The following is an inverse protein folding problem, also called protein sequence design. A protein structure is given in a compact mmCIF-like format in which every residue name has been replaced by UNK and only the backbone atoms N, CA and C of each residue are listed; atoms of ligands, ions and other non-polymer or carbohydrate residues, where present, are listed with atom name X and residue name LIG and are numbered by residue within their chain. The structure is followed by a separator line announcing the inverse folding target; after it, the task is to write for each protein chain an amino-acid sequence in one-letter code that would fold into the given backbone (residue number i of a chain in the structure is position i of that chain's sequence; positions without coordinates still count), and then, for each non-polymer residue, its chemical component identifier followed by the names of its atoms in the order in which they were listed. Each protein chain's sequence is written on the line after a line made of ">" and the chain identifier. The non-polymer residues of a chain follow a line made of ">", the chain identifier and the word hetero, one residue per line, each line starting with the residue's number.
data_IF_397614083980
#
_entry.id   IF_397614083980
#
_cell.length_a   1.000
_cell.length_b   1.000
_cell.length_c   1.000
_cell.angle_alpha   90.00
_cell.angle_beta   90.00
_cell.angle_gamma   90.00
#
_symmetry.space_group_name_H-M   'P 1'
#
loop_
_entity.id
_entity.type
_entity.pdbx_description
1 polymer ?
#
# COMPACT_ATOMS: atom_id res chain seq x y z
N UNK A 1 18.98 -20.47 25.43
CA UNK A 1 18.41 -19.95 24.32
C UNK A 1 18.26 -18.32 24.41
N UNK A 2 18.88 -18.27 23.43
CA UNK A 2 19.44 -16.63 23.19
C UNK A 2 17.64 -16.07 22.72
N UNK A 3 17.52 -15.07 23.63
CA UNK A 3 15.93 -14.21 23.12
C UNK A 3 15.76 -14.09 21.51
N UNK A 4 15.17 -14.53 21.53
CA UNK A 4 14.41 -14.23 19.36
C UNK A 4 14.43 -13.17 19.52
N UNK A 5 15.06 -11.90 18.55
CA UNK A 5 15.49 -10.88 19.18
C UNK A 5 13.64 -10.48 18.03
N UNK A 6 12.93 -9.47 19.04
CA UNK A 6 11.68 -9.32 18.75
C UNK A 6 11.66 -8.82 17.23
N UNK A 7 10.74 -9.29 15.94
CA UNK A 7 10.33 -8.88 14.78
C UNK A 7 9.90 -6.88 15.03
N UNK A 8 11.05 -6.27 14.19
CA UNK A 8 10.72 -4.90 14.22
C UNK A 8 9.66 -4.70 12.69
N UNK A 9 9.12 -5.56 12.50
CA UNK A 9 8.72 -5.81 10.85
C UNK A 9 7.31 -6.80 10.86
N UNK A 10 6.50 -6.34 10.36
CA UNK A 10 4.63 -7.38 10.39
C UNK A 10 3.96 -7.23 9.09
N UNK A 11 3.97 -8.65 8.50
CA UNK A 11 3.00 -8.84 7.40
C UNK A 11 1.80 -8.52 8.36
N UNK A 12 0.45 -7.51 8.08
CA UNK A 12 -0.30 -7.48 8.56
C UNK A 12 -1.39 -7.87 7.45
N UNK A 13 -2.51 -8.95 7.76
CA UNK A 13 -3.48 -9.16 6.72
C UNK A 13 -4.93 -8.60 7.14
N UNK A 14 -5.90 -8.35 6.07
CA UNK A 14 -7.17 -7.98 6.29
C UNK A 14 -8.22 -8.94 5.51
N UNK A 15 -8.86 -8.96 6.42
CA UNK A 15 -9.94 -10.28 5.43
C UNK A 15 -11.39 -9.41 5.42
N UNK A 16 -11.89 -8.88 4.62
CA UNK A 16 -12.80 -7.86 3.95
C UNK A 16 -13.81 -8.79 4.57
N UNK A 17 -14.91 -8.06 4.84
CA UNK A 17 -16.61 -8.30 5.42
C UNK A 17 -17.44 -8.11 4.53
N UNK A 18 -16.91 -7.11 3.79
CA UNK A 18 -17.57 -6.33 2.15
C UNK A 18 -16.99 -5.89 1.10
N UNK A 19 -17.94 -4.83 0.80
CA UNK A 19 -16.82 -4.76 -0.37
C UNK A 19 -16.01 -2.91 0.53
N UNK A 20 -15.16 -3.20 -0.38
CA UNK A 20 -13.85 -1.89 -0.05
C UNK A 20 -13.83 -1.06 -1.25
N UNK A 21 -13.98 0.37 -1.40
CA UNK A 21 -13.49 1.21 -1.87
C UNK A 21 -12.46 2.33 -1.87
N UNK A 22 -11.27 2.05 -2.99
CA UNK A 22 -10.74 3.00 -2.76
C UNK A 22 -10.68 4.34 -3.77
N UNK A 23 -10.67 5.57 -3.36
CA UNK A 23 -11.43 6.28 -4.53
C UNK A 23 -9.53 6.75 -5.32
N UNK A 24 -10.20 6.92 -6.56
CA UNK A 24 -9.16 7.71 -7.13
C UNK A 24 -9.01 9.63 -7.17
N UNK A 25 -8.16 10.12 -6.94
CA UNK A 25 -7.67 11.22 -6.71
C UNK A 25 -8.63 12.12 -7.33
N UNK A 26 -9.19 11.75 -8.33
CA UNK A 26 -10.42 12.72 -9.14
C UNK A 26 -11.43 12.28 -8.64
N UNK A 27 -11.78 11.52 -7.58
CA UNK A 27 -12.85 11.75 -7.00
C UNK A 27 -14.28 11.01 -7.63
N UNK A 28 -14.00 10.34 -8.38
CA UNK A 28 -14.93 9.71 -9.45
C UNK A 28 -15.11 8.44 -9.15
N UNK A 29 -17.31 8.20 -8.84
CA UNK A 29 -17.45 7.49 -8.25
C UNK A 29 -17.57 6.25 -9.19
N UNK A 30 -17.30 5.81 -9.96
CA UNK A 30 -17.62 4.71 -11.07
C UNK A 30 -16.17 4.17 -11.24
N UNK A 31 -15.10 4.71 -10.60
CA UNK A 31 -14.16 4.21 -10.76
C UNK A 31 -13.44 3.82 -9.57
N UNK A 32 -12.39 2.92 -9.02
CA UNK A 32 -12.47 2.54 -7.93
C UNK A 32 -10.21 1.94 -8.39
N UNK A 33 -9.45 2.46 -7.36
CA UNK A 33 -8.01 2.27 -7.55
C UNK A 33 -8.07 0.48 -6.95
N UNK A 34 -7.26 -0.07 -7.34
CA UNK A 34 -6.68 -1.31 -7.03
C UNK A 34 -5.96 -1.45 -5.65
N UNK A 35 -5.14 -0.57 -5.66
CA UNK A 35 -3.69 -0.16 -4.46
C UNK A 35 -4.68 0.92 -3.43
N UNK A 36 -4.80 0.53 -2.25
CA UNK A 36 -4.69 1.13 -0.83
C UNK A 36 -3.09 2.07 -0.68
N UNK A 37 -2.82 2.96 -1.16
CA UNK A 37 -1.74 3.58 -1.28
C UNK A 37 -1.11 4.27 0.18
N UNK A 38 0.34 3.68 0.41
CA UNK A 38 0.50 4.19 2.20
C UNK A 38 0.14 5.42 2.58
N UNK A 39 0.36 6.23 1.97
CA UNK A 39 0.11 7.88 2.05
C UNK A 39 -1.42 7.77 2.54
N UNK A 40 -2.19 6.94 2.18
CA UNK A 40 -3.79 7.19 2.51
C UNK A 40 -3.61 6.19 3.47
N UNK A 41 -3.15 4.95 3.59
CA UNK A 41 -3.04 4.27 4.86
C UNK A 41 -2.52 4.99 5.71
N UNK A 42 -1.35 5.53 6.32
CA UNK A 42 -0.89 6.96 7.29
C UNK A 42 -2.31 7.84 7.36
N UNK A 43 -2.88 8.22 6.24
CA UNK A 43 -3.82 9.04 6.50
C UNK A 43 -4.70 8.55 7.25
N UNK A 44 -5.01 7.59 7.19
CA UNK A 44 -6.32 6.36 7.83
C UNK A 44 -5.73 6.46 9.76
N UNK A 45 -4.63 6.14 9.82
CA UNK A 45 -3.84 5.53 10.87
C UNK A 45 -4.40 7.01 11.41
N UNK A 46 -3.67 7.71 11.41
CA UNK A 46 -3.41 9.47 12.11
C UNK A 46 -5.13 9.75 12.13
N UNK A 47 -6.10 9.51 11.71
CA UNK A 47 -7.48 9.38 11.83
C UNK A 47 -7.80 8.74 13.27
N UNK A 48 -7.53 7.57 13.37
CA UNK A 48 -7.28 6.54 14.10
C UNK A 48 -6.84 6.94 15.57
N UNK A 49 -5.56 7.37 15.11
CA UNK A 49 -5.02 8.08 16.27
C UNK A 49 -5.51 9.00 17.15
N UNK A 50 -6.19 9.45 16.35
CA UNK A 50 -6.76 10.87 16.89
C UNK A 50 -7.80 10.33 17.74
N UNK A 51 -8.57 9.33 17.45
CA UNK A 51 -9.91 8.77 18.29
C UNK A 51 -9.19 8.30 19.70
N UNK A 52 -7.90 7.75 19.51
CA UNK A 52 -7.65 7.14 20.53
C UNK A 52 -6.59 8.10 21.53
N UNK A 53 -6.93 9.35 21.27
CA UNK A 53 -6.06 10.60 22.06
C UNK A 53 -4.52 10.20 21.77
N UNK A 54 -4.14 10.47 20.71
CA UNK A 54 -2.47 9.85 20.39
C UNK A 54 -2.09 10.62 19.32
N UNK A 55 -2.53 11.66 18.76
CA UNK A 55 -2.69 12.16 17.63
C UNK A 55 -1.56 12.77 17.51
N UNK A 56 -1.07 13.72 18.48
CA UNK A 56 -0.05 14.55 18.59
C UNK A 56 1.10 14.13 18.46
N UNK A 57 1.13 13.05 19.88
CA UNK A 57 2.39 12.06 20.02
C UNK A 57 2.73 11.39 18.99
N UNK A 58 1.67 10.93 18.08
CA UNK A 58 1.64 10.05 16.86
C UNK A 58 2.78 10.95 15.87
N UNK A 59 2.25 12.25 15.45
CA UNK A 59 2.67 13.14 14.05
C UNK A 59 4.15 13.45 14.95
N UNK A 60 4.49 13.29 16.51
CA UNK A 60 5.86 13.86 16.42
C UNK A 60 6.60 12.86 16.40
N UNK A 61 6.57 11.48 16.79
CA UNK A 61 7.33 10.47 16.17
C UNK A 61 7.17 10.02 14.57
N UNK A 62 6.31 10.58 13.70
CA UNK A 62 6.25 10.04 12.58
C UNK A 62 6.40 11.52 11.04
N UNK A 63 5.37 12.06 10.82
CA UNK A 63 5.36 13.02 10.19
C UNK A 63 6.35 14.56 10.43
N UNK A 64 6.35 14.56 11.69
CA UNK A 64 7.17 15.90 12.13
C UNK A 64 9.19 14.98 13.04
N UNK A 65 9.17 13.68 12.98
CA UNK A 65 10.40 13.56 12.99
C UNK A 65 11.29 13.22 11.96
N UNK A 66 12.44 13.52 11.91
CA UNK A 66 13.56 13.29 10.64
C UNK A 66 13.64 11.93 10.03
N UNK A 67 13.69 10.93 10.95
CA UNK A 67 13.40 9.49 10.91
C UNK A 67 11.82 8.63 11.51
N UNK A 68 10.64 8.81 10.66
CA UNK A 68 9.50 7.82 11.24
C UNK A 68 10.11 6.78 11.97
N UNK A 69 9.21 6.39 13.19
CA UNK A 69 9.23 5.77 14.12
C UNK A 69 8.74 4.76 13.70
N UNK A 70 7.14 4.69 12.59
CA UNK A 70 6.75 3.87 12.23
C UNK A 70 6.19 4.00 10.51
N UNK A 71 6.34 3.17 9.92
CA UNK A 71 6.33 3.15 8.26
C UNK A 71 5.17 2.39 8.33
N UNK A 72 4.27 2.20 6.79
CA UNK A 72 3.37 1.32 6.29
C UNK A 72 3.36 1.08 4.61
N UNK A 73 3.79 -0.13 3.94
CA UNK A 73 3.60 -0.36 2.47
C UNK A 73 2.23 0.26 2.17
N UNK A 74 1.86 0.24 1.15
CA UNK A 74 0.88 0.44 0.64
C UNK A 74 0.25 -1.41 0.98
N UNK A 75 -1.31 -1.39 0.85
CA UNK A 75 -2.26 -2.50 0.83
C UNK A 75 -1.95 -3.23 -0.29
N UNK A 76 -1.85 -4.47 -0.34
CA UNK A 76 -1.57 -5.49 -1.67
C UNK A 76 -2.70 -6.60 -1.59
N UNK A 77 -3.15 -7.40 -2.35
CA UNK A 77 -4.03 -8.28 -2.63
C UNK A 77 -3.31 -9.86 -2.01
N UNK A 78 -4.06 -10.36 -1.20
CA UNK A 78 -3.54 -12.28 -1.10
C UNK A 78 -4.66 -13.02 -1.41
N UNK A 79 -4.42 -14.03 -2.07
CA UNK A 79 -5.22 -15.51 -1.50
C UNK A 79 -4.68 -16.35 -1.09
N UNK A 80 -5.80 -17.23 -0.05
CA UNK A 80 -4.85 -17.93 0.51
C UNK A 80 -3.71 -17.74 1.66
N UNK A 81 -2.62 -18.45 1.24
CA UNK A 81 -1.66 -17.99 1.65
C UNK A 81 -0.58 -17.21 1.48
N UNK A 82 -1.02 -16.70 -0.44
CA UNK A 82 -0.24 -16.49 -0.86
C UNK A 82 -0.13 -14.85 -0.96
N UNK A 83 0.94 -14.25 -0.91
CA UNK A 83 0.82 -12.72 -0.92
C UNK A 83 1.33 -12.06 -2.11
N UNK A 84 0.53 -11.46 -2.77
CA UNK A 84 1.13 -10.43 -4.07
C UNK A 84 1.67 -9.06 -3.89
N UNK A 85 2.20 -8.92 -4.63
CA UNK A 85 2.78 -7.28 -4.36
C UNK A 85 2.76 -6.36 -5.71
N UNK A 86 3.24 -5.44 -5.85
CA UNK A 86 3.52 -4.63 -7.29
C UNK A 86 4.95 -5.09 -7.32
N UNK A 87 5.58 -5.99 -8.31
CA UNK A 87 7.00 -6.23 -8.83
C UNK A 87 8.21 -5.21 -8.78
N UNK A 88 9.41 -5.45 -8.66
CA UNK A 88 9.87 -4.51 -8.93
C UNK A 88 10.33 -4.61 -10.37
N UNK A 89 10.44 -3.41 -10.86
CA UNK A 89 10.41 -2.55 -11.95
C UNK A 89 11.67 -3.32 -13.25
N UNK A 90 12.94 -3.47 -11.97
CA UNK A 90 14.30 -3.96 -12.94
C UNK A 90 14.42 -5.17 -13.09
N UNK A 91 13.25 -6.21 -12.63
CA UNK A 91 13.21 -7.72 -13.03
C UNK A 91 11.69 -8.00 -13.86
N UNK A 92 10.67 -7.20 -13.65
CA UNK A 92 9.51 -7.25 -14.09
C UNK A 92 8.99 -6.18 -15.40
N UNK A 93 8.51 -6.48 -16.70
CA UNK A 93 8.45 -7.96 -16.84
C UNK A 93 9.96 -8.75 -16.93
N UNK A 94 9.91 -10.50 -16.98
CA UNK A 94 10.83 -10.83 -17.57
C UNK A 94 11.28 -10.57 -18.83
N UNK A 95 12.81 -10.32 -18.99
CA UNK A 95 12.66 -10.07 -20.58
C UNK A 95 12.67 -10.65 -21.56
N UNK A 96 12.80 -12.16 -20.89
CA UNK A 96 12.60 -13.63 -22.23
C UNK A 96 10.91 -13.78 -21.99
N UNK A 97 9.99 -12.89 -21.69
CA UNK A 97 8.33 -13.60 -21.74
C UNK A 97 8.06 -13.16 -22.88
N UNK A 98 7.32 -13.91 -24.15
CA UNK A 98 6.73 -13.86 -25.02
C UNK A 98 5.44 -13.95 -24.69
N UNK A 99 4.50 -13.88 -23.65
CA UNK A 99 3.29 -13.68 -23.82
C UNK A 99 3.38 -11.84 -23.26
N UNK A 100 2.48 -11.37 -24.06
CA UNK A 100 2.16 -10.03 -23.84
C UNK A 100 1.64 -9.87 -22.45
N UNK A 101 0.54 -9.97 -22.53
CA UNK A 101 -0.54 -10.24 -21.72
C UNK A 101 0.16 -10.59 -20.20
N UNK A 102 1.42 -11.31 -20.16
CA UNK A 102 1.70 -11.33 -18.55
C UNK A 102 2.33 -9.99 -18.04
N UNK A 103 2.87 -9.06 -19.28
CA UNK A 103 3.50 -7.79 -18.52
C UNK A 103 2.63 -7.08 -18.14
N UNK A 104 1.16 -7.28 -18.40
CA UNK A 104 0.00 -6.18 -17.48
C UNK A 104 -0.26 -6.60 -16.16
N UNK A 105 0.64 -7.75 -15.63
CA UNK A 105 0.09 -8.07 -14.67
C UNK A 105 0.77 -6.97 -13.41
N UNK A 106 0.18 -6.71 -12.72
CA UNK A 106 0.01 -5.46 -11.71
C UNK A 106 0.79 -5.50 -10.78
N UNK A 107 -0.16 -6.98 -9.93
CA UNK A 107 0.15 -7.39 -8.84
C UNK A 107 0.99 -8.90 -8.76
N UNK A 108 2.19 -9.55 -8.57
CA UNK A 108 2.65 -10.53 -8.71
C UNK A 108 2.79 -11.57 -7.55
N UNK A 109 2.87 -12.50 -7.20
CA UNK A 109 3.01 -13.33 -6.20
C UNK A 109 4.33 -13.32 -5.70
N UNK A 110 4.71 -13.47 -4.52
CA UNK A 110 5.80 -13.45 -3.96
C UNK A 110 7.05 -14.62 -4.70
N UNK A 111 6.64 -15.88 -4.34
CA UNK A 111 7.29 -17.05 -4.47
C UNK A 111 7.68 -16.70 -6.10
N UNK A 112 7.10 -16.22 -7.14
CA UNK A 112 7.39 -15.78 -8.51
C UNK A 112 8.39 -14.94 -8.45
N UNK A 113 8.40 -13.60 -7.58
CA UNK A 113 9.22 -12.53 -7.67
C UNK A 113 10.75 -13.50 -7.06
N UNK A 114 10.52 -13.98 -5.86
CA UNK A 114 11.67 -15.27 -5.93
C UNK A 114 12.23 -15.99 -6.45
N UNK A 115 11.92 -16.69 -7.24
CA UNK A 115 12.34 -17.41 -8.58
C UNK A 115 12.73 -16.31 -9.49
N UNK A 116 12.48 -15.16 -9.92
CA UNK A 116 12.94 -14.28 -10.65
C UNK A 116 14.26 -13.55 -9.90
N UNK A 117 14.25 -13.27 -8.52
CA UNK A 117 15.65 -12.83 -8.03
C UNK A 117 16.16 -13.73 -7.90
N UNK A 118 16.19 -15.14 -7.94
CA UNK A 118 16.94 -16.35 -8.32
C UNK A 118 17.63 -16.66 -9.46
N UNK A 119 16.92 -16.03 -10.82
CA UNK A 119 17.41 -16.43 -11.81
C UNK A 119 16.66 -17.41 -12.34
N UNK A 120 15.82 -18.05 -11.61
CA UNK A 120 15.12 -19.19 -11.96
C UNK A 120 13.67 -18.93 -13.38
N UNK A 121 14.05 -20.01 -14.21
CA UNK A 121 12.58 -19.82 -15.27
C UNK A 121 11.53 -19.78 -14.61
N UNK A 122 10.49 -18.82 -14.65
CA UNK A 122 9.29 -18.78 -14.72
C UNK A 122 8.12 -19.37 -15.81
N UNK A 123 7.77 -20.54 -15.52
CA UNK A 123 6.72 -21.45 -16.24
C UNK A 123 5.26 -20.27 -16.91
N UNK A 124 5.83 -19.95 -17.79
CA UNK A 124 4.68 -19.01 -18.43
C UNK A 124 3.23 -19.80 -18.36
N UNK A 125 3.15 -20.66 -18.53
CA UNK A 125 2.03 -21.84 -18.96
C UNK A 125 1.20 -21.90 -17.68
N UNK A 126 1.80 -21.92 -16.49
CA UNK A 126 1.01 -22.24 -15.23
C UNK A 126 0.25 -20.66 -14.86
N UNK A 127 1.28 -19.89 -15.44
CA UNK A 127 0.40 -18.70 -14.93
C UNK A 127 -0.59 -17.30 -15.91
N UNK A 128 -2.13 -16.84 -15.13
CA UNK A 128 -2.26 -16.20 -16.25
C UNK A 128 -2.68 -14.50 -15.58
N UNK A 129 -2.61 -13.52 -16.06
CA UNK A 129 -3.21 -12.69 -15.87
C UNK A 129 -4.76 -12.31 -15.59
N UNK A 130 -5.81 -12.30 -14.25
CA UNK A 130 -6.94 -12.03 -14.20
C UNK A 130 -7.20 -10.53 -14.56
N UNK A 131 -8.40 -10.37 -15.58
CA UNK A 131 -7.92 -9.11 -16.09
C UNK A 131 -9.05 -8.09 -15.03
N UNK A 132 -9.49 -8.72 -14.20
CA UNK A 132 -10.61 -7.34 -13.54
C UNK A 132 -9.52 -7.11 -11.89
N UNK A 133 -8.77 -8.13 -11.54
CA UNK A 133 -8.30 -7.71 -10.53
C UNK A 133 -6.30 -7.54 -10.83
N UNK A 134 -5.89 -7.45 -11.94
CA UNK A 134 -4.56 -7.42 -12.19
C UNK A 134 -3.54 -8.00 -11.78
N UNK A 135 -4.06 -9.26 -11.51
CA UNK A 135 -3.22 -10.18 -10.79
C UNK A 135 -2.94 -11.26 -11.50
N UNK A 136 -1.77 -11.63 -11.67
CA UNK A 136 -1.25 -12.70 -12.06
C UNK A 136 -1.63 -14.13 -10.95
N UNK A 137 -2.29 -15.11 -11.42
CA UNK A 137 -2.99 -16.14 -10.79
C UNK A 137 -2.48 -17.28 -12.17
N UNK A 138 -2.81 -18.21 -10.86
CA UNK A 138 -2.12 -19.73 -11.55
C UNK A 138 -3.12 -19.55 -12.99
N UNK A 139 -3.25 -21.11 -13.76
CA UNK A 139 -3.96 -20.58 -14.81
C UNK A 139 -5.11 -21.38 -14.27
N UNK A 140 -6.53 -20.90 -14.91
CA UNK A 140 -7.90 -21.18 -14.63
C UNK A 140 -8.13 -20.96 -13.08
N UNK A 141 -7.27 -20.26 -12.43
CA UNK A 141 -8.07 -19.63 -11.05
C UNK A 141 -8.48 -18.04 -11.14
N UNK A 142 -9.39 -17.50 -10.29
CA UNK A 142 -9.74 -16.64 -10.26
C UNK A 142 -8.83 -15.55 -9.40
N UNK A 143 -9.17 -14.63 -9.74
CA UNK A 143 -7.98 -13.56 -9.20
C UNK A 143 -8.47 -13.26 -7.76
N UNK A 144 -8.02 -12.53 -6.49
CA UNK A 144 -8.36 -12.23 -5.40
C UNK A 144 -9.38 -11.28 -5.19
N UNK A 145 -9.89 -10.71 -6.01
CA UNK A 145 -11.18 -9.60 -6.28
C UNK A 145 -11.49 -9.42 -7.62
N UNK A 146 -12.69 -8.50 -7.92
CA UNK A 146 -13.67 -8.05 -8.85
C UNK A 146 -13.79 -6.59 -8.99
N UNK A 147 -13.41 -6.05 -9.79
CA UNK A 147 -14.57 -4.52 -9.73
C UNK A 147 -15.63 -4.74 -9.99
N UNK A 148 -16.60 -4.55 -9.00
CA UNK A 148 -18.18 -4.37 -8.99
C UNK A 148 -18.61 -2.97 -9.38
N UNK A 149 -20.12 -3.12 -9.62
CA UNK A 149 -20.74 -1.47 -9.62
C UNK A 149 -21.42 -1.34 -8.98
N UNK A 150 -22.57 -0.53 -7.83
CA UNK A 150 -23.18 -0.47 -7.28
C UNK A 150 -23.88 0.68 -7.37
N UNK A 151 -25.51 0.54 -7.64
CA UNK A 151 -26.02 1.02 -8.35
C UNK A 151 -27.31 2.32 -6.78
N UNK A 152 -27.23 3.39 -6.45
CA UNK A 152 -27.64 3.97 -5.24
C UNK A 152 -28.44 4.81 -5.79
N UNK A 153 -29.60 4.85 -5.24
CA UNK A 153 -30.35 6.12 -5.84
C UNK A 153 -31.23 6.94 -4.07
N UNK A 154 -30.84 8.09 -4.50
CA UNK A 154 -31.99 9.18 -3.17
C UNK A 154 -32.76 9.09 -3.48
N UNK A 155 -33.69 8.57 -2.33
CA UNK A 155 -35.43 8.61 -2.46
C UNK A 155 -36.14 9.81 -1.33
N UNK A 156 -36.75 10.85 -1.94
CA UNK A 156 -37.33 12.01 -1.47
C UNK A 156 -38.33 10.82 -0.86
N UNK A 157 -38.52 10.81 0.55
CA UNK A 157 -39.70 9.87 1.12
C UNK A 157 -40.81 10.87 0.94
N UNK A 158 -40.58 12.12 1.08
CA UNK A 158 -42.05 13.14 0.83
C UNK A 158 -42.50 12.96 -0.18
N UNK A 159 -42.11 12.87 -1.54
CA UNK A 159 -42.66 12.85 -2.74
C UNK A 159 -43.11 11.64 -3.23
N UNK A 160 -42.14 10.40 -2.67
CA UNK A 160 -41.89 9.02 -3.15
C UNK A 160 -41.12 8.88 -4.69
N UNK A 161 -40.35 10.02 -4.32
CA UNK A 161 -39.76 10.67 -6.44
C UNK A 161 -37.78 10.23 -6.04
N UNK A 162 -37.35 9.42 -7.17
CA UNK A 162 -35.73 9.48 -6.97
C UNK A 162 -35.69 11.13 -7.35
N UNK A 163 -34.14 11.52 -6.16
CA UNK A 163 -34.02 12.29 -6.38
C UNK A 163 -32.90 12.14 -7.18
N UNK A 164 -31.93 11.24 -6.89
CA UNK A 164 -30.70 10.79 -7.94
C UNK A 164 -30.26 9.94 -7.59
N UNK A 165 -29.94 8.75 -8.86
CA UNK A 165 -29.04 7.68 -9.29
C UNK A 165 -27.67 7.90 -9.29
N UNK A 166 -27.14 7.12 -8.88
CA UNK A 166 -25.70 6.97 -8.88
C UNK A 166 -25.06 6.11 -8.70
N UNK A 167 -23.78 5.18 -9.52
CA UNK A 167 -23.24 4.60 -9.33
C UNK A 167 -22.02 4.79 -8.60
N UNK A 168 -21.45 3.49 -8.03
CA UNK A 168 -20.33 3.35 -7.34
C UNK A 168 -19.41 2.38 -7.33
N UNK A 169 -18.32 2.29 -7.53
CA UNK A 169 -17.38 1.52 -7.99
C UNK A 169 -16.75 0.67 -6.74
N UNK A 170 -16.53 -0.52 -6.66
CA UNK A 170 -15.78 -1.16 -5.42
C UNK A 170 -15.40 -2.12 -5.31
N UNK A 171 -14.43 -2.96 -4.70
CA UNK A 171 -14.09 -3.77 -4.70
C UNK A 171 -14.69 -4.95 -3.91
N UNK A 172 -14.54 -6.39 -4.99
CA UNK A 172 -15.83 -7.52 -3.69
C UNK A 172 -14.50 -8.37 -4.23
N UNK A 173 -14.23 -8.96 -2.71
CA UNK A 173 -13.25 -9.95 -2.84
C UNK A 173 -14.16 -11.59 -2.78
N UNK A 174 -12.88 -12.28 -3.08
CA UNK A 174 -13.03 -13.63 -2.69
C UNK A 174 -13.63 -14.33 -1.73
N UNK A 175 -14.05 -15.14 -1.29
CA UNK A 175 -13.89 -16.01 0.31
C UNK A 175 -12.78 -16.18 1.17
N UNK A 176 -11.43 -16.56 0.43
CA UNK A 176 -10.29 -16.49 1.18
C UNK A 176 -9.17 -14.99 0.31
N UNK A 177 -9.29 -14.30 -0.18
CA UNK A 177 -8.55 -13.23 -0.31
C UNK A 177 -8.83 -12.00 0.57
N UNK A 178 -8.36 -11.18 0.38
CA UNK A 178 -8.12 -9.77 1.24
C UNK A 178 -7.47 -9.06 1.03
N UNK A 179 -6.65 -8.36 2.27
CA UNK A 179 -5.50 -6.67 1.63
C UNK A 179 -4.99 -7.04 2.68
N UNK A 180 -2.93 -6.90 2.05
CA UNK A 180 -2.02 -7.51 3.09
C UNK A 180 -1.13 -6.21 3.14
N UNK A 181 -0.28 -5.81 4.12
CA UNK A 181 0.57 -4.58 4.45
C UNK A 181 1.36 -4.67 5.18
N UNK A 182 2.92 -4.49 4.90
CA UNK A 182 4.04 -4.48 6.39
C UNK A 182 3.99 -3.34 7.16
N UNK A 183 3.68 -3.09 8.31
CA UNK A 183 4.31 -2.75 9.34
C UNK A 183 5.62 -2.96 9.47
N UNK A 184 6.42 -1.58 9.69
CA UNK A 184 7.46 -1.47 9.91
C UNK A 184 7.89 -0.57 11.46
N UNK A 185 8.38 -1.01 12.13
CA UNK A 185 8.92 -0.01 13.50
C UNK A 185 10.41 0.39 12.85
N UNK A 186 11.05 1.39 13.58
CA UNK A 186 12.07 1.67 13.64
C UNK A 186 13.49 1.05 13.71
N UNK A 187 13.21 0.42 15.10
CA UNK A 187 13.87 -0.35 16.28
C UNK A 187 13.14 -1.25 16.79
N UNK A 188 13.91 -1.74 18.34
CA UNK A 188 13.13 -2.32 19.50
C UNK A 188 12.54 -1.43 20.20
N UNK A 189 12.46 -0.43 20.16
CA UNK A 189 12.39 0.97 21.08
C UNK A 189 11.29 1.46 20.30
N UNK A 190 11.13 1.53 19.13
CA UNK A 190 9.64 2.28 18.42
C UNK A 190 9.02 1.02 18.18
N UNK A 191 9.03 -0.23 18.16
CA UNK A 191 8.03 -1.49 18.30
C UNK A 191 7.96 -1.77 19.87
N UNK A 192 8.25 -1.43 21.02
CA UNK A 192 7.99 -1.33 22.52
C UNK A 192 6.83 -0.25 22.55
N UNK A 193 7.31 0.97 21.90
CA UNK A 193 6.61 1.98 22.30
C UNK A 193 5.36 2.22 21.17
N UNK A 194 5.38 1.53 19.99
CA UNK A 194 4.12 1.49 19.11
C UNK A 194 3.24 0.57 18.41
N UNK A 195 3.91 -0.80 18.96
CA UNK A 195 3.37 -1.97 18.08
C UNK A 195 1.53 -2.10 19.09
N UNK A 196 1.40 -1.96 20.33
CA UNK A 196 -0.28 -1.61 21.02
C UNK A 196 -0.91 -0.75 20.36
N UNK A 197 -0.34 0.59 20.13
CA UNK A 197 -1.20 2.10 19.62
C UNK A 197 -1.19 1.20 17.91
N UNK A 198 -0.24 1.31 17.24
CA UNK A 198 -0.68 1.08 16.06
C UNK A 198 -1.59 -0.70 15.72
N UNK A 199 -1.41 -1.65 16.27
CA UNK A 199 -2.78 -2.74 16.71
C UNK A 199 -3.82 -1.76 17.18
N UNK A 200 -3.81 -1.45 17.81
CA UNK A 200 -4.99 -0.96 18.10
C UNK A 200 -5.75 0.29 16.89
N UNK A 201 -5.46 0.62 16.61
CA UNK A 201 -5.77 2.02 15.53
C UNK A 201 -6.29 0.56 14.21
N UNK A 202 -4.97 -0.19 13.91
CA UNK A 202 -5.93 -1.12 12.84
C UNK A 202 -6.99 -1.75 13.19
N UNK A 203 -7.35 -2.28 13.95
CA UNK A 203 -7.89 -2.57 15.10
C UNK A 203 -9.56 -2.33 14.90
N UNK A 204 -9.23 -0.63 15.17
CA UNK A 204 -10.67 0.32 14.86
C UNK A 204 -10.69 0.46 13.79
N UNK A 205 -9.95 0.46 12.73
CA UNK A 205 -9.99 0.62 11.32
C UNK A 205 -10.69 -0.19 10.26
N UNK A 206 -10.62 -1.45 10.92
CA UNK A 206 -10.72 -2.83 10.61
C UNK A 206 -12.49 -3.15 10.94
N UNK A 207 -13.09 -2.20 12.29
CA UNK A 207 -13.82 -2.32 12.28
C UNK A 207 -15.25 -1.09 11.88
N UNK A 208 -14.52 0.06 11.58
CA UNK A 208 -15.04 1.46 10.96
C UNK A 208 -15.21 1.19 9.67
N UNK A 209 -13.92 0.81 8.86
CA UNK A 209 -13.76 0.30 7.49
C UNK A 209 -12.68 1.21 7.22
N UNK A 210 -11.81 1.12 6.24
CA UNK A 210 -10.88 1.50 5.51
C UNK A 210 -11.63 2.60 4.05
N UNK A 211 -11.27 3.73 3.93
CA UNK A 211 -11.63 3.90 2.35
C UNK A 211 -12.54 4.80 2.21
N UNK A 212 -13.42 4.75 1.13
CA UNK A 212 -15.02 5.36 1.34
C UNK A 212 -15.78 4.70 1.26
N UNK A 213 -17.01 5.21 1.22
CA UNK A 213 -18.50 4.60 1.74
C UNK A 213 -18.34 3.76 3.13
N UNK A 214 -17.40 4.26 4.31
CA UNK A 214 -17.62 3.75 5.56
C UNK A 214 -18.64 4.04 6.39
N UNK A 215 -19.72 4.67 5.56
CA UNK A 215 -21.09 5.18 6.74
C UNK A 215 -21.93 3.98 5.90
N UNK A 216 -21.48 3.32 5.13
CA UNK A 216 -22.18 2.30 4.12
C UNK A 216 -21.98 0.66 4.87
N UNK A 217 -20.86 0.63 5.52
CA UNK A 217 -20.47 -0.47 6.10
C UNK A 217 -19.22 -0.76 5.77
N UNK A 218 -18.84 -0.07 4.28
CA UNK A 218 -17.69 -0.39 3.35
C UNK A 218 -16.29 -0.47 4.00
N UNK A 219 -15.19 -1.09 3.62
CA UNK A 219 -13.72 -1.16 3.93
C UNK A 219 -14.14 -1.83 5.64
N UNK A 220 -14.98 -2.56 6.06
CA UNK A 220 -14.67 -3.74 7.11
C UNK A 220 -14.33 -5.08 7.01
N UNK A 221 -13.50 -4.85 7.52
CA UNK A 221 -12.42 -7.01 7.97
C UNK A 221 -12.47 -7.35 9.23
N UNK A 222 -12.84 -8.27 9.01
CA UNK A 222 -11.93 -9.26 10.40
C UNK A 222 -11.10 -8.69 11.09
N UNK A 223 -10.88 -9.00 12.41
CA UNK A 223 -9.48 -7.88 13.26
C UNK A 223 -7.94 -8.81 12.24
N UNK A 224 -7.39 -7.98 12.53
CA UNK A 224 -6.33 -8.08 11.43
C UNK A 224 -5.10 -9.22 12.12
N UNK A 225 -4.71 -10.24 10.87
CA UNK A 225 -3.60 -10.84 11.48
C UNK A 225 -2.28 -10.45 10.88
N UNK A 226 -1.51 -11.04 12.26
CA UNK A 226 -0.01 -10.02 12.66
C UNK A 226 0.80 -11.64 12.59
N UNK A 227 1.77 -11.45 11.35
CA UNK A 227 2.99 -12.45 11.20
C UNK A 227 3.86 -11.44 10.84
N UNK A 228 5.07 -12.16 11.72
CA UNK A 228 6.46 -11.47 11.70
C UNK A 228 7.01 -11.44 9.68
N UNK A 229 7.05 -10.11 9.57
CA UNK A 229 7.51 -10.29 8.06
C UNK A 229 8.88 -10.76 7.95
N UNK A 230 8.79 -11.46 6.52
CA UNK A 230 10.23 -12.23 5.81
C UNK A 230 10.01 -11.74 4.43
N UNK A 231 11.27 -10.70 3.98
CA UNK A 231 10.65 -9.90 2.94
C UNK A 231 11.82 -10.90 1.96
N UNK A 232 10.97 -10.87 0.72
CA UNK A 232 11.73 -12.16 -0.17
C UNK A 232 13.15 -11.71 -0.87
N UNK A 233 13.98 -12.80 -0.53
CA UNK A 233 15.22 -12.64 -0.90
C UNK A 233 15.94 -13.06 -1.68
N UNK A 234 17.25 -12.63 -2.62
CA UNK A 234 17.92 -12.93 -3.33
C UNK A 234 18.56 -14.01 -2.87
N UNK A 235 19.13 -14.85 -3.52
CA UNK A 235 20.26 -16.09 -3.07
C UNK A 235 21.38 -15.60 -2.79
N UNK A 236 22.36 -15.49 -2.14
CA UNK A 236 23.67 -15.25 -1.79
C UNK A 236 24.20 -15.76 -2.80
N UNK A 237 25.16 -14.59 -3.23
CA UNK A 237 25.80 -14.50 -4.45
C UNK A 237 27.50 -14.41 -3.71
N UNK A 238 28.00 -15.02 -4.51
CA UNK A 238 29.61 -15.28 -4.53
C UNK A 238 30.23 -13.82 -4.93
N UNK A 239 29.51 -12.73 -5.64
CA UNK A 239 29.40 -11.71 -6.83
C UNK A 239 28.75 -10.49 -6.12
N UNK A 240 29.93 -9.73 -5.72
CA UNK A 240 29.59 -8.29 -5.27
C UNK A 240 28.11 -7.54 -6.08
N UNK A 241 26.73 -7.89 -5.58
CA UNK A 241 26.24 -7.01 -6.43
C UNK A 241 26.01 -5.96 -5.84
N UNK A 242 25.70 -4.79 -6.55
CA UNK A 242 25.41 -3.75 -5.87
C UNK A 242 24.16 -3.24 -4.84
N UNK A 243 23.88 -3.29 -3.89
CA UNK A 243 22.48 -3.23 -3.30
C UNK A 243 21.41 -2.25 -3.79
N UNK A 244 19.97 -3.06 -4.01
CA UNK A 244 19.43 -1.56 -4.34
C UNK A 244 17.75 -1.93 -3.58
N UNK A 245 17.04 -0.74 -3.59
CA UNK A 245 16.00 -0.98 -2.76
C UNK A 245 14.76 -0.64 -3.53
N UNK A 246 14.05 -2.06 -3.53
CA UNK A 246 12.83 -2.15 -4.13
C UNK A 246 11.71 -1.52 -3.32
N UNK A 247 10.68 -0.69 -3.66
CA UNK A 247 9.51 0.29 -2.92
C UNK A 247 8.78 -1.16 -2.94
N UNK A 248 8.00 -1.13 -1.60
CA UNK A 248 6.23 -1.47 -0.86
C UNK A 248 5.62 -0.29 -0.24
N UNK A 249 6.07 0.85 -0.81
CA UNK A 249 5.68 1.91 -0.27
C UNK A 249 5.64 3.29 -1.83
N UNK A 250 4.62 4.13 -1.50
CA UNK A 250 5.13 5.53 -1.91
C UNK A 250 6.13 5.91 -1.26
N UNK A 251 6.61 7.05 -1.81
CA UNK A 251 8.11 7.36 -1.48
C UNK A 251 8.38 8.48 -1.72
N UNK A 252 8.48 9.95 -1.09
CA UNK A 252 9.28 11.15 -1.14
C UNK A 252 10.54 11.39 -0.66
N UNK A 253 11.91 11.39 -1.05
CA UNK A 253 12.95 11.57 -0.57
C UNK A 253 12.82 12.72 0.51
N UNK A 254 13.59 12.17 1.88
CA UNK A 254 14.02 12.95 3.03
C UNK A 254 15.07 13.87 2.45
N UNK A 255 15.55 14.87 3.49
CA UNK A 255 16.75 15.77 3.00
C UNK A 255 18.08 14.41 3.15
N UNK A 256 18.37 13.47 3.74
CA UNK A 256 19.17 12.44 4.23
C UNK A 256 19.56 11.26 3.15
N UNK A 257 18.22 10.97 2.36
CA UNK A 257 18.22 9.90 1.51
C UNK A 257 19.52 10.37 0.29
N UNK A 258 20.36 9.49 0.12
CA UNK A 258 21.35 9.84 -1.11
C UNK A 258 20.67 9.11 -2.53
N UNK A 259 19.94 9.12 -3.09
CA UNK A 259 19.06 8.45 -4.18
C UNK A 259 20.13 8.76 -5.36
N UNK A 260 20.56 7.90 -6.22
CA UNK A 260 21.23 7.77 -7.91
C UNK A 260 19.73 8.08 -8.29
N UNK A 261 19.59 8.99 -9.02
CA UNK A 261 18.30 9.42 -9.61
C UNK A 261 18.55 9.56 -11.51
N UNK A 262 19.99 8.71 -11.55
CA UNK A 262 20.19 8.41 -12.99
C UNK A 262 20.36 6.91 -12.98
N UNK A 263 20.36 6.20 -12.20
CA UNK A 263 20.51 4.51 -12.27
C UNK A 263 19.24 4.31 -11.15
N UNK A 264 18.53 3.44 -11.55
CA UNK A 264 17.20 2.85 -11.38
C UNK A 264 16.31 2.65 -12.20
N UNK A 265 14.89 1.70 -12.02
CA UNK A 265 14.17 1.46 -12.33
C UNK A 265 12.37 1.77 -11.47
N UNK A 266 12.42 3.22 -11.98
CA UNK A 266 11.07 3.97 -11.22
C UNK A 266 9.73 4.24 -11.54
N UNK A 267 8.80 5.02 -11.15
CA UNK A 267 8.21 5.51 -12.08
C UNK A 267 7.49 6.76 -11.20
N UNK A 268 6.72 7.42 -11.18
CA UNK A 268 6.09 8.61 -10.60
C UNK A 268 4.51 8.72 -10.39
N UNK A 269 3.71 9.18 -9.12
CA UNK A 269 2.20 9.10 -9.30
C UNK A 269 1.47 10.68 -8.86
N UNK A 270 0.96 11.38 -9.37
CA UNK A 270 0.51 12.03 -8.14
C UNK A 270 -0.49 11.88 -7.78
N UNK A 271 -0.49 12.79 -6.50
CA UNK A 271 -1.46 12.48 -5.63
C UNK A 271 -2.26 13.34 -4.86
N UNK A 272 -3.81 13.19 -5.06
CA UNK A 272 -4.19 14.69 -4.31
C UNK A 272 -5.19 13.86 -3.52
N UNK A 273 -6.25 14.59 -3.34
CA UNK A 273 -7.69 14.17 -2.42
C UNK A 273 -7.61 15.23 -1.36
N UNK A 274 -8.89 14.58 -0.90
CA UNK A 274 -9.32 15.86 0.39
C UNK A 274 -9.38 15.99 1.60
N UNK A 275 -9.19 16.83 2.09
CA UNK A 275 -9.37 16.95 3.88
C UNK A 275 -10.20 16.03 4.95
N UNK A 276 -10.23 15.15 5.75
CA UNK A 276 -10.92 14.84 6.45
C UNK A 276 -10.73 15.68 7.72
N UNK A 277 -11.12 16.57 8.27
CA UNK A 277 -10.63 17.22 9.49
C UNK A 277 -11.87 18.27 10.22
N UNK A 278 -11.95 17.52 11.48
CA UNK A 278 -12.52 18.60 12.15
C UNK A 278 -12.50 20.11 12.15
N UNK A 279 -11.82 20.82 11.83
CA UNK A 279 -11.48 22.20 11.68
C UNK A 279 -12.31 22.63 10.13
N UNK A 280 -11.85 21.62 9.23
CA UNK A 280 -12.60 22.18 7.74
C UNK A 280 -12.31 20.79 7.15
N UNK A 281 -14.00 20.76 6.29
CA UNK A 281 -13.90 18.76 5.54
C UNK A 281 -14.10 19.33 4.44
N UNK A 282 -13.41 18.46 3.47
CA UNK A 282 -13.86 18.69 2.08
C UNK A 282 -13.15 19.25 0.83
N UNK A 283 -11.95 20.23 1.75
CA UNK A 283 -10.94 21.11 1.25
C UNK A 283 -9.89 20.00 0.67
N UNK A 284 -9.36 20.67 -1.03
CA UNK A 284 -8.83 19.80 -1.75
C UNK A 284 -7.25 19.92 -1.03
N UNK A 285 -6.19 18.72 -0.84
CA UNK A 285 -5.16 19.41 -0.43
C UNK A 285 -4.20 19.29 -1.49
N UNK A 286 -3.22 20.10 -1.57
CA UNK A 286 -1.89 19.94 -2.01
C UNK A 286 -1.72 18.77 -3.40
N UNK A 287 -1.59 19.22 -4.39
CA UNK A 287 -1.12 17.68 -4.98
C UNK A 287 0.87 17.38 -4.89
N UNK A 288 0.85 16.23 -5.04
CA UNK A 288 2.48 16.44 -4.58
C UNK A 288 2.50 15.22 -6.04
N UNK A 289 4.05 14.96 -6.25
CA UNK A 289 4.24 14.29 -6.90
C UNK A 289 5.01 13.00 -6.09
N UNK A 290 5.23 11.40 -6.01
CA UNK A 290 5.93 10.67 -5.81
C UNK A 290 6.20 9.45 -6.39
N UNK A 291 7.33 9.15 -5.39
CA UNK A 291 7.61 8.01 -6.67
C UNK A 291 6.66 6.55 -6.09
N UNK A 292 6.30 5.92 -6.48
CA UNK A 292 5.31 4.74 -7.24
C UNK A 292 5.96 3.26 -6.46
N UNK A 293 5.33 2.80 -5.76
CA UNK A 293 5.30 1.06 -5.77
C UNK A 293 6.01 0.28 -6.72
N UNK A 294 7.01 -0.82 -6.58
CA UNK A 294 7.56 -1.34 -7.59
C UNK A 294 8.74 -0.75 -8.15
N UNK A 295 8.71 0.74 -7.91
CA UNK A 295 10.24 1.25 -7.87
C UNK A 295 11.36 0.40 -7.44
N UNK A 296 12.77 0.83 -8.28
CA UNK A 296 13.56 0.31 -7.71
C UNK A 296 14.86 1.33 -7.55
N UNK A 297 15.12 1.52 -6.68
CA UNK A 297 16.29 3.33 -6.07
C UNK A 297 17.52 2.37 -5.96
N UNK A 298 18.58 2.87 -6.15
CA UNK A 298 19.95 2.73 -5.81
C UNK A 298 20.17 3.93 -4.72
N UNK A 299 20.60 3.76 -4.03
CA UNK A 299 21.28 4.48 -2.41
C UNK A 299 22.20 4.46 -1.92
N UNK A 300 22.69 5.48 -1.29
CA UNK A 300 24.05 5.15 -0.49
C UNK A 300 24.17 4.37 0.79
N UNK A 301 22.60 4.23 1.17
CA UNK A 301 21.80 3.74 2.30
C UNK A 301 20.96 3.69 2.88
N UNK A 302 20.39 2.85 3.82
CA UNK A 302 18.74 2.90 3.79
C UNK A 302 17.69 4.19 3.85
N UNK A 303 16.60 4.44 2.88
CA UNK A 303 15.78 5.22 2.34
C UNK A 303 15.02 5.33 3.55
N UNK A 304 14.64 6.41 4.19
CA UNK A 304 13.42 6.82 5.33
C UNK A 304 12.53 7.46 4.54
N UNK A 305 12.63 8.21 3.84
CA UNK A 305 11.60 9.25 3.28
C UNK A 305 11.25 10.46 4.03
N UNK A 306 10.01 10.79 3.51
CA UNK A 306 9.43 12.41 4.58
C UNK A 306 8.23 12.38 4.43
N UNK A 307 7.42 13.26 5.26
CA UNK A 307 6.27 13.33 5.04
C UNK A 307 6.36 14.71 4.60
N UNK A 308 5.19 15.21 3.51
CA UNK A 308 5.14 16.67 3.42
C UNK A 308 3.90 17.28 3.67
N UNK A 309 3.86 18.54 4.18
CA UNK A 309 2.79 19.29 4.23
C UNK A 309 1.69 19.97 2.99
N UNK A 310 0.90 19.04 3.02
CA UNK A 310 -0.06 19.38 1.80
C UNK A 310 -1.39 20.23 2.13
N UNK A 311 -1.67 20.66 3.56
CA UNK A 311 -3.02 21.77 3.93
C UNK A 311 -2.49 23.16 2.51
N UNK A 312 -3.85 23.12 2.09
CA UNK A 312 -3.91 24.25 0.99
C UNK A 312 -3.55 25.31 2.48
N UNK A 313 -3.62 26.70 1.49
CA UNK A 313 -3.38 28.11 1.72
C UNK A 313 -4.13 28.41 2.74
N UNK A 314 -4.00 29.18 4.48
CA UNK A 314 -4.69 29.22 5.02
C UNK A 314 -5.53 28.12 5.91
N UNK A 315 -5.24 26.72 5.80
CA UNK A 315 -5.53 26.02 6.66
C UNK A 315 -5.26 25.91 7.82
N UNK A 316 -6.23 25.62 9.15
CA UNK A 316 -5.59 26.10 10.87
C UNK A 316 -4.22 25.42 11.15
N UNK A 317 -4.34 23.64 10.41
CA UNK A 317 -3.08 22.96 11.00
C UNK A 317 -2.65 22.43 9.45
N UNK A 318 -0.87 21.91 9.89
CA UNK A 318 -0.10 20.85 8.90
C UNK A 318 -1.42 19.77 8.11
N UNK A 319 -1.24 19.23 6.99
CA UNK A 319 -2.05 17.91 7.05
C UNK A 319 -0.58 17.19 6.17
N UNK A 320 -0.43 16.37 6.88
CA UNK A 320 0.45 15.49 6.51
C UNK A 320 0.24 14.14 5.21
N UNK A 321 1.16 14.48 3.86
CA UNK A 321 1.30 13.33 3.09
C UNK A 321 2.67 12.35 4.09
N UNK A 322 2.63 11.43 3.51
CA UNK A 322 3.82 10.01 4.22
C UNK A 322 4.25 9.69 3.25
N UNK A 323 5.57 10.27 2.30
CA UNK A 323 6.29 9.25 1.50
C UNK A 323 7.35 8.28 2.27
N UNK A 324 6.65 7.71 3.49
CA UNK A 324 7.77 6.81 4.05
C UNK A 324 8.28 5.81 3.40
N UNK A 325 9.61 5.62 3.24
CA UNK A 325 10.10 4.12 2.47
C UNK A 325 10.12 3.05 3.29
N UNK A 326 9.13 2.03 2.71
CA UNK A 326 9.24 0.69 2.77
C UNK A 326 10.32 -0.08 2.09
N UNK A 327 10.75 -0.68 2.09
CA UNK A 327 11.97 -1.41 1.02
C UNK A 327 12.49 -3.22 1.33
N UNK A 328 12.41 -3.37 0.10
CA UNK A 328 13.00 -4.64 0.16
C UNK A 328 14.84 -4.95 -0.61
N UNK A 329 15.52 -4.78 0.20
CA UNK A 329 16.59 -4.82 -0.44
C UNK A 329 16.56 -6.19 -1.76
N UNK A 330 17.37 -6.00 -3.01
CA UNK A 330 17.55 -6.85 -3.57
C UNK A 330 18.84 -6.10 -4.42
N UNK A 331 19.49 -7.80 -5.52
CA UNK A 331 20.50 -7.29 -6.61
C UNK A 331 20.19 -5.98 -7.56
N UNK A 332 20.98 -5.19 -7.67
CA UNK A 332 20.84 -4.23 -8.77
C UNK A 332 20.93 -5.21 -9.95
N UNK A 333 20.25 -4.75 -10.97
CA UNK A 333 20.42 -5.73 -12.55
C UNK A 333 19.97 -4.22 -13.24
N UNK A 334 20.72 -4.59 -14.20
CA UNK A 334 20.44 -3.14 -14.98
C UNK A 334 19.20 -3.81 -16.09
N UNK A 335 18.29 -2.91 -16.06
CA UNK A 335 16.98 -3.94 -17.42
C UNK A 335 18.11 -3.93 -18.64
N UNK A 336 17.44 -5.11 -19.38
CA UNK A 336 18.12 -5.53 -20.59
C UNK A 336 17.17 -4.89 -21.68
#
# INVERSE_FOLDING_TARGET
>A
MSPEAASTSFAVRFRPLGPWRFGPDSGARDRVDLIYHSDAVFSAVCSAMAQLGLADSWLSATARAPAPAVRFSSFYPFVGSTLLVVPPRSIWPPAESSKVRYKAARFVPIPVIEALLADQPVDEDRWAVDGESECLAPENAAGPFRVSIRSNAGVDRVHQAIIEAHTTACLEFARDAGLWTVVQFADSEAAAQWEAPVRGALLLLADSGFGGERSRGWGRSLAPEWEPWKPPQAPVSDQPSERAHWLLSLYTPSSTDTVDWKRGSYATVSRAGRIESAARWGEAKKATLMIAEGSVLLAGGDLLGAASDVAPEGFPHPVYRAGFAVTVPIPWRVAA
#
